data_IF_928362959904
#
_entry.id   IF_928362959904
#
_cell.length_a   1.000
_cell.length_b   1.000
_cell.length_c   1.000
_cell.angle_alpha   90.00
_cell.angle_beta   90.00
_cell.angle_gamma   90.00
#
_symmetry.space_group_name_H-M   'P 1'
#
loop_
_entity.id
_entity.type
_entity.pdbx_description
1 polymer ?
#
# COMPACT_ATOMS: atom_id res chain seq x y z
N UNK A 1 13.46 19.24 11.53
CA UNK A 1 12.38 19.04 11.30
C UNK A 1 11.96 18.17 10.39
N UNK A 2 10.63 17.37 9.96
CA UNK A 2 10.20 16.17 9.06
C UNK A 2 9.49 16.59 7.69
N UNK A 3 8.87 15.54 6.87
CA UNK A 3 8.37 15.93 5.96
C UNK A 3 7.99 14.88 5.10
N UNK A 4 7.08 14.71 4.42
CA UNK A 4 6.50 13.60 3.35
C UNK A 4 7.40 13.78 2.08
N UNK A 5 7.70 12.12 1.83
CA UNK A 5 8.43 11.84 0.53
C UNK A 5 7.51 10.97 -0.55
N UNK A 6 6.78 10.16 -0.33
CA UNK A 6 6.13 9.24 -0.93
C UNK A 6 5.02 8.72 -0.30
N UNK A 7 3.53 8.66 -1.16
CA UNK A 7 2.79 7.82 -0.49
C UNK A 7 3.13 6.31 -0.80
N UNK A 8 2.55 5.42 0.49
CA UNK A 8 1.83 4.26 0.05
C UNK A 8 0.70 3.56 0.59
N UNK A 9 0.55 2.50 0.55
CA UNK A 9 -0.71 1.86 0.94
C UNK A 9 -0.37 0.52 1.43
N UNK A 10 -1.35 0.01 2.19
CA UNK A 10 -1.61 -1.07 2.94
C UNK A 10 -2.51 -1.78 1.96
N UNK A 11 -1.99 -3.36 1.62
CA UNK A 11 -3.47 -3.80 0.31
C UNK A 11 -3.89 -5.03 1.38
N UNK A 12 -5.42 -4.64 0.92
CA UNK A 12 -5.90 -6.19 1.40
C UNK A 12 -5.77 -7.34 0.23
N UNK A 13 -5.03 -8.34 1.09
CA UNK A 13 -4.97 -9.50 -0.48
C UNK A 13 -6.02 -10.37 0.44
N UNK A 14 -6.71 -11.25 -0.40
CA UNK A 14 -7.07 -13.06 -0.82
C UNK A 14 -6.47 -13.97 -1.27
N UNK A 15 -6.88 -14.45 -1.26
CA UNK A 15 -6.64 -16.02 -1.90
C UNK A 15 -6.99 -15.66 -3.44
N UNK A 16 -6.63 -16.10 -4.76
CA UNK A 16 -7.43 -15.68 -5.77
C UNK A 16 -8.68 -16.41 -6.23
N UNK A 17 -8.62 -17.38 -5.44
CA UNK A 17 -10.24 -18.10 -5.83
C UNK A 17 -11.28 -17.50 -4.67
N UNK A 18 -10.52 -16.55 -4.22
CA UNK A 18 -12.05 -16.62 -3.02
C UNK A 18 -13.14 -15.48 -3.87
N UNK A 19 -14.22 -15.48 -3.47
CA UNK A 19 -15.33 -14.92 -3.84
C UNK A 19 -15.60 -13.48 -2.84
N UNK A 20 -14.69 -13.36 -1.84
CA UNK A 20 -14.61 -12.46 -0.95
C UNK A 20 -13.93 -11.75 -1.62
N UNK A 21 -14.04 -10.56 -2.23
CA UNK A 21 -12.67 -9.05 -2.59
C UNK A 21 -13.34 -8.17 -2.03
N UNK A 22 -14.50 -7.79 -1.63
CA UNK A 22 -15.19 -6.16 -0.84
C UNK A 22 -15.29 -6.47 0.51
N UNK A 23 -14.44 -5.06 0.57
CA UNK A 23 -14.21 -4.49 2.17
C UNK A 23 -14.22 -3.45 2.64
N UNK A 24 -15.20 -2.78 3.99
CA UNK A 24 -15.00 -2.08 4.20
C UNK A 24 -14.23 -1.49 5.72
N UNK A 25 -13.65 -0.29 6.24
CA UNK A 25 -12.74 -0.47 6.86
C UNK A 25 -13.27 -0.89 8.27
N UNK A 26 -15.04 -0.78 8.34
CA UNK A 26 -15.48 -0.94 9.47
C UNK A 26 -15.48 -2.55 9.60
N UNK A 27 -15.87 -3.11 8.70
CA UNK A 27 -15.58 -5.12 8.46
C UNK A 27 -14.00 -5.06 9.03
N UNK A 28 -13.64 -4.52 8.29
CA UNK A 28 -11.92 -5.03 8.93
C UNK A 28 -11.70 -4.45 10.10
N UNK A 29 -12.28 -3.98 10.73
CA UNK A 29 -11.97 -3.66 12.00
C UNK A 29 -13.05 -4.52 12.86
N UNK A 30 -13.74 -4.73 12.94
CA UNK A 30 -15.22 -5.56 13.75
C UNK A 30 -14.28 -7.32 13.17
N UNK A 31 -13.50 -7.54 12.30
CA UNK A 31 -12.46 -8.83 11.91
C UNK A 31 -11.51 -8.66 12.87
N UNK A 32 -10.53 -7.78 12.57
CA UNK A 32 -9.31 -7.67 13.80
C UNK A 32 -9.76 -7.60 14.93
N UNK A 33 -10.64 -6.91 15.48
CA UNK A 33 -11.40 -7.65 16.81
C UNK A 33 -11.53 -8.39 17.46
N UNK A 34 -11.93 -9.66 16.37
CA UNK A 34 -12.51 -10.87 16.69
C UNK A 34 -14.03 -10.92 16.85
N UNK A 35 -14.95 -9.63 16.60
CA UNK A 35 -16.30 -9.50 16.76
C UNK A 35 -17.09 -9.98 15.55
N UNK A 36 -16.79 -10.41 14.29
CA UNK A 36 -17.45 -11.26 13.66
C UNK A 36 -16.39 -12.53 13.13
N UNK A 37 -16.89 -13.45 12.03
CA UNK A 37 -16.15 -14.64 11.83
C UNK A 37 -14.58 -14.46 12.63
N UNK A 38 -13.99 -15.62 13.41
CA UNK A 38 -13.30 -15.47 13.99
C UNK A 38 -12.63 -16.84 13.43
N UNK A 39 -13.18 -17.77 12.66
CA UNK A 39 -12.60 -18.64 11.26
C UNK A 39 -11.37 -17.95 10.36
N UNK A 40 -12.28 -17.03 9.87
CA UNK A 40 -11.34 -16.05 9.00
C UNK A 40 -10.55 -15.11 9.42
N UNK A 41 -8.98 -15.51 9.50
CA UNK A 41 -7.68 -15.08 9.98
C UNK A 41 -7.32 -13.88 9.21
N UNK A 42 -6.16 -12.72 9.70
CA UNK A 42 -6.18 -11.60 9.29
C UNK A 42 -4.76 -12.19 9.21
N UNK A 43 -3.49 -11.68 8.66
CA UNK A 43 -2.39 -12.03 8.54
C UNK A 43 -1.09 -11.18 7.93
N UNK A 44 -0.47 -10.34 9.01
CA UNK A 44 0.26 -9.27 8.35
C UNK A 44 1.88 -9.19 8.20
N UNK A 45 2.30 -8.56 7.87
CA UNK A 45 4.14 -8.45 7.42
C UNK A 45 4.27 -8.27 8.76
N UNK A 46 5.63 -8.71 9.69
CA UNK A 46 5.75 -8.56 10.93
C UNK A 46 4.97 -8.48 12.11
N UNK A 47 5.85 -8.46 13.39
CA UNK A 47 5.63 -8.83 14.69
C UNK A 47 5.56 -7.83 15.36
N UNK A 48 4.43 -7.18 16.11
CA UNK A 48 4.14 -5.75 16.94
C UNK A 48 5.02 -4.69 16.27
N UNK A 49 5.51 -4.28 14.96
CA UNK A 49 6.26 -3.19 15.05
C UNK A 49 6.70 -2.20 13.69
N UNK A 50 5.95 -3.42 12.92
CA UNK A 50 5.79 -3.29 11.38
C UNK A 50 5.16 -1.63 11.05
N UNK A 51 5.36 -0.46 10.12
CA UNK A 51 4.70 0.32 9.58
C UNK A 51 3.24 -0.01 9.20
N UNK A 52 3.07 -1.24 9.26
CA UNK A 52 1.59 -1.61 8.32
C UNK A 52 1.07 -2.03 9.99
N UNK A 53 1.43 -2.69 10.73
CA UNK A 53 0.46 -3.04 12.05
C UNK A 53 0.16 -1.67 12.52
N UNK A 54 1.40 -0.90 12.97
CA UNK A 54 1.23 0.61 13.87
C UNK A 54 0.18 1.37 12.90
N UNK A 55 0.38 1.69 11.52
CA UNK A 55 -1.20 2.56 10.65
C UNK A 55 -2.44 1.55 10.59
N UNK A 56 -2.27 0.54 10.81
CA UNK A 56 -3.61 0.10 11.60
C UNK A 56 -4.02 -0.16 12.69
N UNK A 57 -3.27 -0.18 13.64
CA UNK A 57 -3.57 0.41 14.84
C UNK A 57 -3.87 1.68 15.10
N UNK A 58 -3.19 2.28 14.29
CA UNK A 58 -3.62 3.79 14.76
C UNK A 58 -5.10 4.61 14.16
N UNK A 59 -4.82 3.89 12.53
CA UNK A 59 -5.76 4.60 11.33
C UNK A 59 -6.82 3.80 11.49
N UNK A 60 -7.24 2.62 11.68
CA UNK A 60 -8.58 2.10 11.76
C UNK A 60 -9.20 1.03 13.08
N UNK A 61 -7.85 0.80 13.96
CA UNK A 61 -8.60 0.02 15.17
C UNK A 61 -8.84 1.34 16.16
N UNK A 62 -8.07 2.45 15.68
CA UNK A 62 -8.45 3.98 16.55
C UNK A 62 -8.06 3.33 18.26
N UNK A 63 -6.83 2.92 18.76
CA UNK A 63 -6.92 2.33 20.20
C UNK A 63 -7.36 1.25 20.35
N UNK A 64 -8.29 0.75 19.55
CA UNK A 64 -8.35 -1.00 20.29
C UNK A 64 -7.37 -2.00 19.96
N UNK A 65 -7.22 -2.87 20.93
CA UNK A 65 -6.36 -4.35 20.37
C UNK A 65 -7.12 -5.01 19.70
N UNK A 66 -5.98 -5.74 18.91
CA UNK A 66 -6.45 -7.04 17.89
C UNK A 66 -6.57 -8.20 19.08
N UNK A 67 -7.37 -8.79 18.46
CA UNK A 67 -8.01 -10.58 18.83
C UNK A 67 -6.74 -11.25 18.08
N UNK A 68 -5.93 -12.05 19.09
CA UNK A 68 -4.83 -12.88 19.24
C UNK A 68 -5.19 -13.61 18.19
N UNK A 69 -6.70 -14.34 19.18
CA UNK A 69 -6.94 -15.29 18.14
C UNK A 69 -7.32 -15.46 16.19
N UNK A 70 -7.70 -14.43 16.06
CA UNK A 70 -7.73 -14.15 14.68
C UNK A 70 -6.53 -13.68 13.55
N UNK A 71 -5.70 -12.59 14.58
CA UNK A 71 -4.58 -11.45 13.68
C UNK A 71 -3.68 -12.58 13.88
N UNK A 72 -2.59 -12.94 12.95
CA UNK A 72 -1.07 -13.52 13.04
C UNK A 72 -0.04 -12.61 12.06
N UNK A 73 1.02 -12.91 12.83
CA UNK A 73 1.97 -12.52 12.16
C UNK A 73 2.89 -13.45 11.48
N UNK A 74 3.74 -12.91 10.54
CA UNK A 74 4.58 -13.20 9.36
C UNK A 74 5.92 -12.49 9.63
N UNK A 75 6.65 -13.21 9.37
CA UNK A 75 8.29 -13.00 8.94
C UNK A 75 8.41 -11.70 8.44
N UNK A 76 7.75 -12.11 7.06
CA UNK A 76 8.14 -11.26 6.13
C UNK A 76 6.61 -10.96 5.16
N UNK A 77 6.49 -10.02 3.84
CA UNK A 77 5.32 -9.97 3.16
C UNK A 77 5.29 -11.37 2.43
N UNK A 78 6.25 -11.65 1.97
CA UNK A 78 6.54 -13.10 0.95
C UNK A 78 5.54 -13.81 2.04
N UNK A 79 6.07 -14.45 3.10
CA UNK A 79 4.81 -15.10 3.69
C UNK A 79 3.71 -14.77 4.26
N UNK A 80 3.60 -14.08 3.97
CA UNK A 80 1.74 -13.15 4.26
C UNK A 80 1.05 -13.81 2.74
N UNK A 81 1.77 -13.47 1.71
CA UNK A 81 1.32 -13.84 -0.03
C UNK A 81 1.29 -15.58 0.23
N UNK A 82 2.41 -16.38 0.60
CA UNK A 82 2.06 -16.89 0.56
C UNK A 82 0.82 -18.15 1.82
N UNK A 83 0.86 -17.63 2.70
CA UNK A 83 -0.39 -18.10 3.65
C UNK A 83 -1.60 -17.96 3.38
N UNK A 84 -1.45 -16.87 2.69
CA UNK A 84 -2.99 -16.15 1.72
C UNK A 84 -3.23 -17.00 0.50
N UNK A 85 -2.24 -17.25 -0.28
CA UNK A 85 -2.39 -18.38 -1.78
C UNK A 85 -2.83 -20.10 -1.10
N UNK A 86 -2.44 -20.44 0.16
CA UNK A 86 -2.91 -21.25 0.46
C UNK A 86 -4.20 -21.74 1.68
N UNK A 87 -4.31 -20.71 2.16
CA UNK A 87 -5.34 -20.59 2.43
C UNK A 87 -6.22 -19.76 2.26
N UNK A 88 -7.78 -20.50 1.70
CA UNK A 88 -8.74 -19.66 0.81
C UNK A 88 -8.98 -18.37 1.58
N UNK A 89 -9.54 -18.70 2.95
CA UNK A 89 -10.77 -18.03 3.75
C UNK A 89 -9.85 -17.08 4.82
N UNK A 90 -8.39 -16.71 4.00
CA UNK A 90 -7.48 -15.86 5.24
C UNK A 90 -7.80 -14.56 4.25
N UNK A 91 -7.08 -13.15 5.03
CA UNK A 91 -6.98 -12.14 4.54
C UNK A 91 -5.33 -11.21 4.70
N UNK A 92 -4.78 -11.18 4.10
CA UNK A 92 -3.17 -10.69 4.59
C UNK A 92 -3.37 -9.55 3.93
N UNK A 93 -2.58 -8.27 4.73
CA UNK A 93 -2.19 -7.60 4.75
C UNK A 93 -0.84 -6.72 4.91
N UNK A 94 0.16 -6.24 3.86
CA UNK A 94 1.01 -5.82 3.29
C UNK A 94 0.98 -4.75 2.55
N UNK A 95 2.34 -4.06 2.47
CA UNK A 95 2.47 -2.68 1.65
C UNK A 95 2.38 -2.92 0.22
N UNK A 96 1.87 -2.05 -0.37
CA UNK A 96 1.40 -2.06 -2.34
C UNK A 96 3.15 -2.41 -2.61
N UNK A 97 3.90 -1.65 -2.54
CA UNK A 97 5.18 -1.59 -2.83
C UNK A 97 5.78 -3.05 -2.69
N UNK A 98 4.96 -4.27 -2.38
CA UNK A 98 5.08 -5.66 -2.23
C UNK A 98 5.28 -6.76 -3.33
N UNK A 99 3.50 -5.82 -3.62
CA UNK A 99 2.88 -6.37 -4.74
C UNK A 99 2.25 -5.64 -5.51
N UNK A 100 2.26 -4.25 -5.78
CA UNK A 100 1.46 -3.76 -6.74
C UNK A 100 2.27 -3.35 -8.19
N UNK A 101 3.78 -3.39 -8.73
CA UNK A 101 4.02 -3.39 -9.52
C UNK A 101 4.05 -4.39 -10.85
N UNK A 102 3.16 -3.62 -12.11
CA UNK A 102 2.95 -4.65 -12.99
C UNK A 102 4.73 -4.90 -13.70
N UNK A 103 5.54 -4.25 -13.71
CA UNK A 103 6.40 -4.71 -14.41
C UNK A 103 7.85 -5.07 -13.75
N UNK A 104 7.15 -6.07 -12.60
CA UNK A 104 8.01 -6.66 -11.50
C UNK A 104 7.91 -8.33 -11.53
N UNK A 105 8.09 -8.66 -12.16
CA UNK A 105 7.45 -10.40 -13.02
C UNK A 105 7.71 -11.54 -11.68
N UNK A 106 8.22 -11.30 -10.73
CA UNK A 106 7.70 -11.97 -9.05
C UNK A 106 6.99 -11.35 -8.53
N UNK A 107 6.23 -10.00 -8.71
CA UNK A 107 5.21 -9.65 -7.85
C UNK A 107 3.64 -10.32 -9.05
N UNK A 108 4.54 -9.93 -10.27
CA UNK A 108 3.26 -10.72 -11.21
C UNK A 108 2.53 -12.40 -10.71
N UNK A 109 4.08 -12.93 -10.42
CA UNK A 109 3.72 -14.31 -10.61
C UNK A 109 3.26 -14.60 -8.91
N UNK A 110 3.20 -13.53 -7.77
CA UNK A 110 2.38 -13.80 -6.55
C UNK A 110 1.07 -13.22 -6.87
N UNK A 111 0.48 -12.23 -7.60
CA UNK A 111 -0.49 -11.91 -8.26
C UNK A 111 -1.11 -13.53 -9.02
N UNK A 112 -1.15 -14.32 -9.25
CA UNK A 112 -1.43 -15.36 -9.96
C UNK A 112 -1.89 -15.87 -8.52
N UNK A 113 -1.72 -15.98 -7.51
CA UNK A 113 -1.71 -17.10 -6.69
C UNK A 113 -2.28 -16.09 -5.60
N UNK A 114 -2.67 -14.91 -5.04
CA UNK A 114 -3.58 -13.81 -4.66
C UNK A 114 -4.17 -12.84 -5.05
N UNK A 115 -4.77 -12.49 -4.78
CA UNK A 115 -5.81 -11.00 -4.97
C UNK A 115 -5.86 -9.57 -4.42
N UNK A 116 -5.38 -8.19 -4.83
CA UNK A 116 -5.84 -7.46 -4.48
C UNK A 116 -7.55 -7.47 -4.24
N UNK A 117 -7.81 -7.08 -2.95
CA UNK A 117 -9.05 -7.14 -2.89
C UNK A 117 -9.68 -5.53 -3.00
N UNK A 118 -10.99 -4.69 -3.01
CA UNK A 118 -11.55 -4.05 -3.33
C UNK A 118 -11.63 -3.34 -1.84
N UNK A 119 -11.22 -1.80 -1.22
CA UNK A 119 -11.62 -1.40 -0.39
C UNK A 119 -12.44 -0.02 0.04
N UNK A 120 -13.87 -0.07 0.47
CA UNK A 120 -15.19 1.27 0.28
C UNK A 120 -14.04 2.81 0.37
N UNK A 121 -14.27 3.41 -0.66
CA UNK A 121 -14.20 4.48 -0.45
C UNK A 121 -14.32 5.60 0.72
N UNK A 122 -13.75 6.17 1.94
CA UNK A 122 -15.26 6.99 2.83
C UNK A 122 -14.71 7.94 1.97
N UNK A 123 -14.35 9.05 1.59
CA UNK A 123 -14.48 10.13 1.25
C UNK A 123 -15.37 10.80 -0.03
N UNK A 124 -15.52 9.80 -1.01
CA UNK A 124 -16.52 9.92 -2.26
C UNK A 124 -17.66 9.95 -2.12
N UNK A 125 -18.24 10.79 -3.16
CA UNK A 125 -19.89 10.67 -2.89
C UNK A 125 -21.05 9.55 -2.73
N UNK A 126 -20.23 8.28 -3.59
CA UNK A 126 -21.50 7.23 -4.10
C UNK A 126 -20.63 5.75 -2.71
N UNK A 127 -19.22 6.37 -2.18
CA UNK A 127 -18.74 5.15 -1.15
C UNK A 127 -18.25 4.12 -2.47
N UNK A 128 -17.58 4.04 -3.02
CA UNK A 128 -17.10 2.81 -4.13
C UNK A 128 -16.43 1.88 -3.68
N UNK A 129 -16.31 1.03 -3.76
CA UNK A 129 -15.45 -0.35 -3.68
C UNK A 129 -14.22 0.44 -4.64
N UNK A 130 -12.66 0.98 -4.38
CA UNK A 130 -12.17 1.25 -5.37
C UNK A 130 -10.44 -0.20 -4.58
N UNK A 131 -10.06 -0.26 -5.95
CA UNK A 131 -8.63 -0.77 -5.98
C UNK A 131 -7.43 -0.02 -5.67
N UNK A 132 -6.63 -1.11 -4.80
CA UNK A 132 -4.86 0.34 -4.64
C UNK A 132 -4.32 0.26 -5.78
N UNK A 133 -4.32 1.27 -6.58
CA UNK A 133 -3.59 1.47 -7.96
C UNK A 133 -2.55 2.58 -7.69
N UNK A 134 -1.64 3.45 -8.45
CA UNK A 134 -1.13 4.72 -7.92
C UNK A 134 -2.27 6.05 -8.12
N UNK A 135 -3.17 5.73 -8.89
CA UNK A 135 -4.23 6.64 -9.20
C UNK A 135 -4.96 6.96 -7.99
N UNK A 136 -5.59 5.61 -7.34
CA UNK A 136 -6.39 5.62 -6.66
C UNK A 136 -5.33 6.08 -4.82
N UNK A 137 -4.19 6.03 -5.04
CA UNK A 137 -3.71 6.60 -3.58
C UNK A 137 -2.93 7.52 -3.21
N UNK A 138 -2.76 8.12 -4.76
CA UNK A 138 -2.57 9.68 -4.78
C UNK A 138 -3.60 10.55 -4.68
N UNK A 139 -4.61 10.10 -5.40
CA UNK A 139 -5.89 11.01 -4.98
C UNK A 139 -6.45 10.33 -3.84
N UNK A 140 -5.96 9.49 -2.89
CA UNK A 140 -6.33 9.07 -1.46
C UNK A 140 -8.66 8.72 -1.55
N UNK A 141 -8.77 8.45 -2.91
CA UNK A 141 -9.48 7.41 -3.11
C UNK A 141 -9.71 6.20 -2.00
N UNK A 142 -8.47 5.23 -1.85
CA UNK A 142 -8.27 3.69 -1.54
C UNK A 142 -7.60 4.31 -0.04
N UNK A 143 -8.40 4.42 1.06
CA UNK A 143 -8.65 4.75 2.15
C UNK A 143 -7.28 3.93 3.04
N UNK A 144 -6.51 3.09 2.94
CA UNK A 144 -5.20 2.64 4.01
C UNK A 144 -4.25 3.21 3.27
N UNK A 145 -3.91 4.30 2.97
CA UNK A 145 -2.71 5.15 2.52
C UNK A 145 -2.39 5.82 3.38
N UNK A 146 -0.82 5.58 3.58
CA UNK A 146 -0.37 6.22 4.10
C UNK A 146 1.59 6.88 3.69
N UNK A 147 1.56 7.83 4.95
CA UNK A 147 2.95 8.43 3.92
C UNK A 147 4.19 7.66 4.53
N UNK A 148 5.31 8.13 3.61
CA UNK A 148 6.73 7.66 3.75
C UNK A 148 7.53 8.68 4.44
N UNK A 149 7.80 9.22 5.58
CA UNK A 149 8.22 10.71 5.84
C UNK A 149 9.94 10.53 6.29
N UNK A 150 10.41 11.57 6.25
CA UNK A 150 12.07 12.11 6.58
C UNK A 150 11.68 12.84 8.08
N UNK A 151 12.62 12.23 8.99
CA UNK A 151 12.96 12.75 10.03
C UNK A 151 14.75 13.53 9.64
N UNK A 152 14.75 15.17 10.09
CA UNK A 152 16.33 15.61 10.48
C UNK A 152 16.17 16.24 11.36
N UNK A 153 16.95 16.07 12.31
CA UNK A 153 17.61 16.59 13.60
C UNK A 153 19.05 17.83 13.15
N UNK A 154 19.15 18.32 12.12
CA UNK A 154 20.12 18.98 11.70
C UNK A 154 19.40 20.85 12.26
N UNK A 155 20.57 21.43 12.63
CA UNK A 155 20.30 22.52 12.99
C UNK A 155 20.95 24.04 11.90
N UNK A 156 22.15 23.24 11.18
CA UNK A 156 22.80 23.75 10.37
C UNK A 156 22.06 23.26 8.62
N UNK A 157 22.53 23.84 7.84
CA UNK A 157 22.82 23.34 6.34
C UNK A 157 24.00 22.30 6.72
N UNK A 158 23.29 20.99 5.93
CA UNK A 158 24.36 19.55 5.80
C UNK A 158 24.28 18.70 5.45
N UNK A 159 24.66 17.29 5.57
CA UNK A 159 24.78 16.68 4.54
C UNK A 159 22.87 15.61 4.76
N UNK A 160 22.67 15.76 5.87
CA UNK A 160 21.23 15.50 6.03
C UNK A 160 19.91 16.61 5.33
N UNK A 161 20.43 17.71 5.63
CA UNK A 161 19.83 18.82 4.55
C UNK A 161 19.47 18.68 3.05
N UNK A 162 20.66 18.18 2.25
CA UNK A 162 20.99 17.70 1.11
C UNK A 162 20.65 16.45 0.52
N UNK A 163 20.37 16.24 1.47
CA UNK A 163 20.10 14.83 1.13
C UNK A 163 18.21 14.58 1.33
N UNK A 164 17.93 15.05 1.96
CA UNK A 164 16.30 15.36 2.16
C UNK A 164 16.19 16.36 1.01
N UNK A 165 16.33 17.18 0.78
CA UNK A 165 16.80 18.12 -0.50
C UNK A 165 16.59 17.17 -1.84
N UNK A 166 17.17 16.36 -1.75
CA UNK A 166 17.25 15.21 -3.29
C UNK A 166 16.16 14.52 -3.39
N UNK A 167 15.86 13.83 -2.21
CA UNK A 167 14.55 13.04 -1.88
C UNK A 167 13.30 13.66 -2.28
N UNK A 168 13.16 15.02 -2.36
CA UNK A 168 11.89 16.02 -2.23
C UNK A 168 12.31 16.50 -3.94
N UNK A 169 13.12 16.21 -4.69
CA UNK A 169 13.67 16.81 -6.40
C UNK A 169 13.23 15.65 -7.22
N UNK A 170 13.46 16.01 -8.46
CA UNK A 170 13.04 15.17 -9.50
C UNK A 170 13.51 13.60 -9.23
N UNK A 171 14.87 13.82 -9.23
CA UNK A 171 15.41 12.55 -9.62
C UNK A 171 15.21 11.40 -8.19
N UNK A 172 15.13 11.76 -6.92
CA UNK A 172 14.18 11.15 -5.41
C UNK A 172 12.92 10.63 -5.86
N UNK A 173 12.05 11.71 -6.52
CA UNK A 173 10.70 11.27 -6.66
C UNK A 173 10.80 10.19 -7.84
N UNK A 174 11.37 10.11 -8.30
CA UNK A 174 12.02 8.83 -9.50
C UNK A 174 11.98 8.31 -9.27
N UNK A 175 13.28 7.70 -8.24
CA UNK A 175 13.52 6.71 -7.34
C UNK A 175 12.27 5.69 -6.81
N UNK A 176 11.06 6.82 -5.62
CA UNK A 176 9.95 6.44 -5.43
C UNK A 176 9.05 5.76 -6.36
N UNK A 177 8.92 6.73 -7.65
CA UNK A 177 7.96 6.36 -8.71
C UNK A 177 8.35 4.25 -9.27
N UNK A 178 9.50 4.57 -9.51
CA UNK A 178 10.42 3.20 -9.45
C UNK A 178 9.97 1.92 -8.61
N UNK A 179 10.25 2.48 -7.36
CA UNK A 179 10.10 1.68 -6.36
C UNK A 179 8.45 1.12 -6.08
N UNK A 180 7.30 1.61 -7.54
CA UNK A 180 5.95 1.78 -7.55
C UNK A 180 5.34 2.48 -6.31
N UNK A 181 6.11 3.11 -5.04
CA UNK A 181 5.74 4.32 -4.43
C UNK A 181 4.80 4.93 -4.93
N UNK A 182 4.03 5.99 -4.60
CA UNK A 182 3.66 7.11 -5.29
C UNK A 182 4.66 8.05 -4.82
N UNK A 183 4.57 9.50 -5.53
CA UNK A 183 5.54 10.49 -5.18
C UNK A 183 4.86 11.39 -4.86
N UNK A 184 5.30 12.27 -3.55
CA UNK A 184 4.28 13.48 -3.27
C UNK A 184 4.43 14.81 -4.57
N UNK A 185 4.82 14.76 -4.76
CA UNK A 185 6.07 15.82 -6.46
C UNK A 185 5.22 15.18 -7.45
N UNK A 186 4.81 15.68 -8.55
CA UNK A 186 4.26 15.06 -9.88
C UNK A 186 5.42 15.84 -10.79
N UNK A 187 6.05 15.66 -11.32
CA UNK A 187 6.39 16.48 -12.70
C UNK A 187 5.67 16.09 -14.08
N UNK A 188 5.60 17.28 -14.27
CA UNK A 188 5.00 17.19 -15.94
C UNK A 188 5.99 15.97 -16.88
N UNK A 189 5.23 15.23 -17.07
CA UNK A 189 5.39 14.38 -18.67
C UNK A 189 5.57 15.79 -19.33
N UNK A 190 7.20 16.27 -20.34
CA UNK A 190 7.24 16.55 -20.89
C UNK A 190 6.54 16.06 -22.39
N UNK A 191 5.16 16.50 -22.90
CA UNK A 191 5.19 15.83 -24.08
C UNK A 191 6.11 16.63 -25.35
N UNK A 192 6.59 15.81 -25.52
CA UNK A 192 7.55 15.69 -26.86
C UNK A 192 6.98 15.26 -28.30
N UNK A 193 6.46 16.90 -28.90
CA UNK A 193 6.15 16.71 -30.29
C UNK A 193 6.52 16.20 -31.24
N UNK A 194 7.15 14.91 -31.61
CA UNK A 194 7.37 14.84 -32.85
C UNK A 194 6.93 14.55 -33.62
N UNK A 195 7.54 15.49 -34.52
CA UNK A 195 7.50 16.00 -36.10
C UNK A 195 7.59 15.39 -37.13
N UNK A 196 8.06 13.71 -37.28
CA UNK A 196 8.17 13.06 -38.08
C UNK A 196 7.42 12.81 -39.23
N UNK A 197 7.16 13.69 -40.01
CA UNK A 197 6.60 13.07 -41.39
C UNK A 197 6.92 11.75 -42.34
N UNK A 198 5.96 10.85 -41.63
CA UNK A 198 6.33 9.49 -42.39
C UNK A 198 6.64 9.57 -43.80
N UNK A 199 7.29 9.48 -44.69
CA UNK A 199 7.45 9.70 -46.25
C UNK A 199 6.05 8.36 -46.55
N UNK A 200 5.30 9.44 -47.83
CA UNK A 200 4.55 8.54 -48.40
C UNK A 200 5.34 7.84 -48.76
N UNK A 201 5.53 6.35 -49.56
CA UNK A 201 5.72 5.47 -50.49
C UNK A 201 4.75 5.11 -51.58
#
# INVERSE_FOLDING_TARGET
GWNIVALDAVVVLVNAKSSDSLFTLNRLKLQMEGKINRQQKIVFDGVNTTGTVRFILDSVLKGNKFDTTVVKAAKNSDEVIDYIAETPNAIGLVGFSHIGNPEDTAQINKLKKVKMAYVQCTICPDSPFVKPMQQSISSKHYPLVRGIYYIINETHLGLGTDFTGFLKFERGQLIFRRAYLVPVMQFDVRAVKVNEKIPEN
#
